data_IF_229745148408
#
_entry.id   IF_229745148408
#
_cell.length_a   1.000
_cell.length_b   1.000
_cell.length_c   1.000
_cell.angle_alpha   90.00
_cell.angle_beta   90.00
_cell.angle_gamma   90.00
#
_symmetry.space_group_name_H-M   'P 1'
#
loop_
_entity.id
_entity.type
_entity.pdbx_description
1 polymer ?
#
# COMPACT_ATOMS: atom_id res chain seq x y z
N UNK A 1 6.94 -10.41 0.71
CA UNK A 1 5.79 -11.20 -0.22
C UNK A 1 4.49 -10.28 0.58
N UNK A 2 4.00 -9.42 -0.60
CA UNK A 2 3.39 -8.55 -0.29
C UNK A 2 2.60 -8.65 0.56
N UNK A 3 1.56 -9.73 0.74
CA UNK A 3 0.68 -10.09 1.52
C UNK A 3 1.15 -9.76 3.15
N UNK A 4 2.59 -10.33 3.28
CA UNK A 4 2.83 -10.19 4.80
C UNK A 4 3.27 -8.89 4.60
N UNK A 5 4.30 -8.28 4.01
CA UNK A 5 4.32 -6.48 3.93
C UNK A 5 2.77 -5.41 4.12
N UNK A 6 2.05 -6.21 3.95
CA UNK A 6 0.49 -5.01 4.04
C UNK A 6 0.25 -5.74 5.39
N UNK A 7 0.33 -6.94 6.30
CA UNK A 7 0.55 -7.42 7.46
C UNK A 7 1.50 -6.93 8.48
N UNK A 8 2.38 -6.82 8.30
CA UNK A 8 3.74 -6.07 9.00
C UNK A 8 3.11 -4.94 9.18
N UNK A 9 2.54 -3.58 8.36
CA UNK A 9 2.49 -2.38 7.95
C UNK A 9 1.14 -2.08 9.03
N UNK A 10 0.09 -3.33 9.11
CA UNK A 10 -1.05 -3.19 9.83
C UNK A 10 -0.61 -3.45 11.17
N UNK A 11 0.34 -4.21 11.50
CA UNK A 11 0.61 -4.36 12.94
C UNK A 11 1.76 -3.46 13.26
N UNK A 12 1.98 -2.29 12.75
CA UNK A 12 3.05 -1.71 13.11
C UNK A 12 4.56 -1.62 13.01
N UNK A 13 4.85 -2.95 12.19
CA UNK A 13 6.27 -3.66 12.54
C UNK A 13 7.07 -2.65 11.25
N UNK A 14 5.92 -2.79 10.44
CA UNK A 14 6.41 -1.21 8.77
C UNK A 14 5.63 -0.26 9.22
N UNK A 15 6.36 1.26 8.25
CA UNK A 15 5.07 2.20 8.72
C UNK A 15 5.34 2.59 7.36
N UNK A 16 5.37 1.66 6.10
CA UNK A 16 5.17 2.00 4.87
C UNK A 16 5.94 0.88 3.88
N UNK A 17 5.11 0.61 2.46
CA UNK A 17 5.69 -0.11 2.08
C UNK A 17 5.06 0.43 0.66
N UNK A 18 5.68 -0.04 -0.85
CA UNK A 18 5.51 0.25 -2.20
C UNK A 18 5.67 -1.12 -2.97
N UNK A 19 5.02 -1.34 -3.76
CA UNK A 19 5.97 -2.03 -5.48
C UNK A 19 5.26 -1.52 -6.39
N UNK A 20 5.72 -2.26 -7.67
CA UNK A 20 5.86 -1.71 -8.76
C UNK A 20 4.97 -2.77 -9.38
N UNK A 21 4.91 -3.92 -9.27
CA UNK A 21 4.24 -5.05 -10.36
C UNK A 21 3.54 -5.78 -9.43
N UNK A 22 2.78 -6.04 -8.93
CA UNK A 22 1.74 -6.98 -7.84
C UNK A 22 0.22 -7.24 -8.74
N UNK A 23 -0.05 -8.29 -8.60
CA UNK A 23 -0.73 -8.96 -8.60
C UNK A 23 -2.22 -9.04 -7.77
N UNK A 24 -3.40 -9.34 -7.89
CA UNK A 24 -4.73 -9.13 -7.43
C UNK A 24 -4.35 -9.95 -5.95
N UNK A 25 -4.21 -11.35 -6.09
CA UNK A 25 -3.83 -12.12 -4.98
C UNK A 25 -2.63 -11.68 -4.16
N UNK A 26 -1.68 -11.36 -5.10
CA UNK A 26 -0.30 -10.74 -3.99
C UNK A 26 -1.17 -9.60 -2.77
N UNK A 27 -2.07 -8.74 -3.20
CA UNK A 27 -2.48 -7.94 -2.30
C UNK A 27 -3.80 -7.37 -1.25
N UNK A 28 -4.90 -8.28 -2.28
CA UNK A 28 -6.28 -8.80 -1.85
C UNK A 28 -6.24 -9.18 -0.46
N UNK A 29 -5.76 -10.05 0.70
CA UNK A 29 -5.87 -10.79 1.60
C UNK A 29 -5.23 -9.22 2.17
N UNK A 30 -4.13 -8.63 2.19
CA UNK A 30 -3.28 -7.72 2.95
C UNK A 30 -4.01 -6.05 2.70
N UNK A 31 -5.05 -5.99 2.01
CA UNK A 31 -5.62 -4.86 1.81
C UNK A 31 -6.58 -4.62 2.92
N UNK A 32 -7.14 -5.95 2.90
CA UNK A 32 -8.49 -5.75 3.54
C UNK A 32 -7.89 -5.34 5.45
N UNK A 33 -6.91 -6.66 5.21
CA UNK A 33 -6.45 -6.18 6.87
C UNK A 33 -5.99 -4.77 7.34
N UNK A 34 -5.09 -4.36 6.33
CA UNK A 34 -3.97 -3.07 6.72
C UNK A 34 -5.33 -1.81 6.44
N UNK A 35 -6.93 -1.73 6.13
CA UNK A 35 -7.97 -1.24 5.87
C UNK A 35 -8.47 -0.81 7.41
N UNK A 36 -8.72 -2.42 8.02
CA UNK A 36 -8.90 -2.42 9.14
C UNK A 36 -8.33 -2.01 10.35
N UNK A 37 -6.99 -1.76 10.06
CA UNK A 37 -5.92 -1.36 11.14
C UNK A 37 -6.06 -0.06 10.77
N UNK A 38 -7.11 0.71 9.95
CA UNK A 38 -6.54 2.40 10.05
C UNK A 38 -5.37 2.59 8.89
N UNK A 39 -4.43 1.72 8.17
CA UNK A 39 -3.75 2.16 7.07
C UNK A 39 -4.27 2.25 5.72
N UNK A 40 -3.44 3.26 5.08
CA UNK A 40 -3.89 3.73 3.51
C UNK A 40 -3.07 2.86 2.56
N UNK A 41 -3.83 2.63 1.26
CA UNK A 41 -3.21 1.83 0.53
C UNK A 41 -3.99 2.29 -0.64
N UNK A 42 -2.75 3.27 -2.41
CA UNK A 42 -3.83 3.92 -3.10
C UNK A 42 -2.64 2.79 -4.34
N UNK A 43 -3.31 2.81 -5.52
CA UNK A 43 -2.14 2.77 -6.88
C UNK A 43 -1.31 4.06 -6.90
N UNK A 44 -0.34 4.33 -7.83
CA UNK A 44 0.28 5.60 -7.77
C UNK A 44 -0.27 6.93 -7.95
N UNK A 45 -1.89 6.94 -8.94
CA UNK A 45 -2.34 7.70 -8.83
C UNK A 45 -3.29 8.30 -7.80
N UNK A 46 -3.07 7.28 -6.63
CA UNK A 46 -3.97 7.52 -5.48
C UNK A 46 -5.40 6.83 -5.66
N UNK A 47 -5.71 5.91 -6.67
CA UNK A 47 -7.22 5.62 -6.65
C UNK A 47 -6.74 4.29 -5.45
N UNK A 48 -7.99 4.02 -4.71
CA UNK A 48 -8.17 3.09 -3.71
C UNK A 48 -8.89 1.78 -4.32
N UNK A 49 -9.03 1.38 -5.54
CA UNK A 49 -9.07 0.23 -6.51
C UNK A 49 -7.51 -0.39 -6.49
N UNK A 50 -7.34 -1.07 -5.52
CA UNK A 50 -6.04 -1.71 -5.68
C UNK A 50 -6.20 -3.58 -5.62
N UNK A 51 -6.82 -3.89 -6.01
CA UNK A 51 -7.36 -4.88 -5.94
C UNK A 51 -7.01 -5.53 -7.28
N UNK A 52 -5.96 -5.16 -8.35
CA UNK A 52 -5.67 -4.95 -9.66
C UNK A 52 -4.59 -5.86 -9.61
N UNK A 53 -3.61 -5.63 -11.07
CA UNK A 53 -2.62 -5.77 -11.78
C UNK A 53 -2.04 -4.18 -11.65
N UNK A 54 -0.98 -3.93 -10.78
CA UNK A 54 0.01 -2.74 -10.85
C UNK A 54 0.82 -2.54 -10.01
N UNK A 55 0.89 -0.93 -9.69
CA UNK A 55 2.04 -0.64 -8.51
C UNK A 55 1.19 0.25 -7.12
N UNK A 56 1.62 0.15 -6.25
CA UNK A 56 0.78 0.47 -4.90
C UNK A 56 1.74 1.09 -4.26
N UNK A 57 1.23 1.96 -3.15
CA UNK A 57 1.99 2.91 -1.61
C UNK A 57 1.04 2.48 -0.58
N UNK A 58 1.32 1.77 0.08
CA UNK A 58 0.99 1.71 1.42
C UNK A 58 1.44 2.56 2.74
N UNK A 59 0.74 2.48 3.41
CA UNK A 59 1.35 3.38 4.69
C UNK A 59 0.25 3.61 6.02
N UNK A 60 0.74 4.02 7.21
CA UNK A 60 0.10 4.44 8.38
C UNK A 60 -0.20 5.79 8.13
N UNK A 61 -1.25 6.41 8.32
CA UNK A 61 -1.61 7.83 8.47
C UNK A 61 -0.23 8.73 8.26
N UNK A 62 0.76 8.63 9.21
CA UNK A 62 1.49 9.91 8.86
C UNK A 62 2.83 9.78 8.07
N UNK A 63 2.59 8.18 7.81
CA UNK A 63 4.17 8.15 6.68
C UNK A 63 3.14 8.12 5.18
N UNK A 64 1.97 7.76 5.13
CA UNK A 64 1.97 7.48 3.25
C UNK A 64 1.76 8.99 2.65
N UNK A 65 1.62 10.07 3.26
CA UNK A 65 1.39 11.19 2.65
C UNK A 65 2.71 11.38 2.28
N UNK A 66 4.03 10.90 2.83
CA UNK A 66 5.26 11.45 2.74
C UNK A 66 6.08 10.49 1.17
N UNK A 67 5.36 8.96 1.36
CA UNK A 67 5.67 8.52 0.74
C UNK A 67 4.76 8.33 -0.59
N UNK A 68 3.51 8.89 -0.51
CA UNK A 68 2.95 9.04 -1.92
C UNK A 68 4.09 10.10 -2.61
N UNK A 69 4.30 11.60 -1.83
CA UNK A 69 4.98 12.67 -2.20
C UNK A 69 6.06 12.24 -3.06
N UNK A 70 7.32 11.57 -2.40
CA UNK A 70 8.37 10.78 -2.72
C UNK A 70 8.10 10.23 -4.17
N UNK A 71 7.39 9.15 -4.47
CA UNK A 71 6.92 8.03 -5.27
C UNK A 71 5.94 8.88 -6.53
N UNK A 72 5.66 9.82 -6.70
CA UNK A 72 4.86 10.40 -7.48
C UNK A 72 5.62 10.83 -8.48
N UNK A 73 5.56 10.48 -9.98
CA UNK A 73 6.06 11.00 -11.13
C UNK A 73 6.32 12.13 -11.69
N UNK A 74 7.32 12.43 -11.16
CA UNK A 74 7.65 14.15 -10.92
C UNK A 74 7.58 14.52 -13.14
N UNK A 75 6.48 14.55 -13.83
CA UNK A 75 6.44 14.80 -15.16
C UNK A 75 5.12 15.60 -15.25
#
# INVERSE_FOLDING_TARGET
SAAIDLCDLACGRLDGFWELYLAPWDVAAGVLILREAGGIITDLDGSAEVIKHGAFIAGNPDIYPALRRLLQPQF
#
